data_IF_878881544292
#
_entry.id   IF_878881544292
#
_cell.length_a   1.000
_cell.length_b   1.000
_cell.length_c   1.000
_cell.angle_alpha   90.00
_cell.angle_beta   90.00
_cell.angle_gamma   90.00
#
_symmetry.space_group_name_H-M   'P 1'
#
loop_
_entity.id
_entity.type
_entity.pdbx_description
1 polymer ?
#
# COMPACT_ATOMS: atom_id res chain seq x y z
N UNK A 1 -15.76 -23.81 -11.06
CA UNK A 1 -16.69 -22.34 -10.81
C UNK A 1 -15.22 -21.41 -10.72
N UNK A 2 -15.17 -20.51 -11.40
CA UNK A 2 -14.35 -19.82 -10.66
C UNK A 2 -15.11 -18.61 -10.21
N UNK A 3 -15.09 -18.39 -8.79
CA UNK A 3 -15.58 -16.92 -8.22
C UNK A 3 -14.85 -15.99 -8.23
N UNK A 4 -15.85 -14.83 -7.74
CA UNK A 4 -14.99 -13.59 -7.40
C UNK A 4 -14.16 -13.36 -6.85
N UNK A 5 -13.24 -13.28 -5.76
CA UNK A 5 -12.57 -12.87 -4.92
C UNK A 5 -13.62 -10.96 -4.37
N UNK A 6 -13.94 -11.23 -3.32
CA UNK A 6 -14.05 -10.14 -3.14
C UNK A 6 -13.76 -9.60 -1.90
N UNK A 7 -13.33 -8.23 -1.88
CA UNK A 7 -12.04 -7.52 -0.73
C UNK A 7 -13.38 -6.83 -0.39
N UNK A 8 -13.22 -6.53 1.25
CA UNK A 8 -13.56 -5.68 2.17
C UNK A 8 -11.86 -4.92 2.49
N UNK A 9 -12.72 -3.51 2.79
CA UNK A 9 -11.60 -2.59 2.60
C UNK A 9 -11.06 -3.23 4.32
N UNK A 10 -11.35 -3.52 5.27
CA UNK A 10 -10.24 -4.70 6.60
C UNK A 10 -9.33 -5.23 5.23
N UNK A 11 -9.58 -6.05 4.73
CA UNK A 11 -8.91 -6.68 4.17
C UNK A 11 -8.05 -6.26 3.58
N UNK A 12 -8.08 -4.89 2.65
CA UNK A 12 -6.99 -4.10 2.18
C UNK A 12 -6.17 -3.83 3.07
N UNK A 13 -6.67 -3.26 3.85
CA UNK A 13 -5.66 -2.47 5.10
C UNK A 13 -4.91 -3.43 5.83
N UNK A 14 -5.06 -4.59 6.62
CA UNK A 14 -4.84 -5.81 6.82
C UNK A 14 -3.82 -5.92 5.36
N UNK A 15 -3.60 -6.13 4.90
CA UNK A 15 -2.55 -6.56 3.46
C UNK A 15 -1.96 -5.31 2.96
N UNK A 16 -2.25 -3.98 3.21
CA UNK A 16 -1.38 -2.67 2.92
C UNK A 16 -0.47 -2.88 4.84
N UNK A 17 -1.01 -2.98 5.78
CA UNK A 17 -0.16 -3.08 7.39
C UNK A 17 1.28 -4.51 6.85
N UNK A 18 0.68 -5.37 6.44
CA UNK A 18 1.93 -6.25 6.22
C UNK A 18 2.72 -5.95 5.11
N UNK A 19 2.41 -5.67 4.16
CA UNK A 19 3.51 -4.78 3.24
C UNK A 19 4.54 -3.99 4.06
N UNK A 20 3.64 -3.04 4.67
CA UNK A 20 4.70 -1.78 5.06
C UNK A 20 5.19 -2.35 6.28
N UNK A 21 4.80 -3.35 6.90
CA UNK A 21 5.65 -4.20 8.10
C UNK A 21 7.05 -4.99 7.38
N UNK A 22 6.90 -5.66 5.96
CA UNK A 22 7.51 -6.23 5.56
C UNK A 22 8.83 -5.05 4.95
N UNK A 23 8.42 -3.98 4.41
CA UNK A 23 9.32 -2.93 3.86
C UNK A 23 10.10 -1.73 5.16
N UNK A 24 9.75 -1.94 6.30
CA UNK A 24 10.17 -1.59 7.67
C UNK A 24 11.41 -2.37 8.21
N UNK A 25 11.11 -4.16 7.72
CA UNK A 25 11.92 -4.92 8.22
C UNK A 25 13.49 -5.10 7.79
N UNK A 26 13.09 -4.11 6.37
CA UNK A 26 14.06 -4.31 5.82
C UNK A 26 15.03 -2.64 5.78
N UNK A 27 14.99 -1.80 7.03
CA UNK A 27 15.29 -0.62 7.47
C UNK A 27 15.90 0.30 6.63
N UNK A 28 14.57 -0.02 5.79
CA UNK A 28 14.46 1.25 4.77
C UNK A 28 14.23 2.31 5.17
N UNK A 29 14.73 3.72 4.77
CA UNK A 29 14.09 4.87 4.64
C UNK A 29 13.33 5.20 3.46
N UNK A 30 11.83 5.14 3.12
CA UNK A 30 11.36 5.03 1.76
C UNK A 30 11.18 6.64 1.33
N UNK A 31 11.46 7.49 0.63
CA UNK A 31 11.80 8.97 0.10
C UNK A 31 10.77 9.12 -0.38
N UNK A 32 10.05 8.20 -1.25
CA UNK A 32 8.93 8.54 -2.43
C UNK A 32 7.88 7.09 -2.72
N UNK A 33 6.53 6.88 -2.77
CA UNK A 33 5.90 6.25 -3.14
C UNK A 33 5.01 6.26 -4.75
N UNK A 34 5.09 5.20 -5.30
CA UNK A 34 4.38 5.77 -7.00
C UNK A 34 3.42 4.75 -7.14
N UNK A 35 2.35 5.50 -6.91
CA UNK A 35 0.91 4.37 -7.09
C UNK A 35 0.63 4.47 -8.60
N UNK A 36 0.57 3.15 -8.83
CA UNK A 36 0.10 3.00 -10.60
C UNK A 36 -1.48 3.04 -10.42
N UNK A 37 -1.93 4.02 -11.50
CA UNK A 37 -3.60 4.41 -11.57
C UNK A 37 -4.20 2.84 -12.34
N UNK A 38 -5.30 3.02 -12.08
CA UNK A 38 -6.39 3.57 -11.09
C UNK A 38 -5.87 2.75 -9.48
N UNK A 39 -5.44 1.80 -9.90
CA UNK A 39 -5.83 0.64 -8.94
C UNK A 39 -4.71 0.87 -7.19
N UNK A 40 -3.23 1.37 -7.61
CA UNK A 40 -2.19 1.78 -6.76
C UNK A 40 -2.45 2.68 -5.91
N UNK A 41 -3.74 4.07 -6.49
CA UNK A 41 -3.65 5.19 -5.21
C UNK A 41 -3.83 5.02 -4.13
N UNK A 42 -5.01 4.24 -3.66
CA UNK A 42 -5.14 3.78 -2.06
C UNK A 42 -4.08 2.83 -1.56
N UNK A 43 -3.37 2.11 -2.24
CA UNK A 43 -2.73 1.34 -1.42
C UNK A 43 -0.76 2.12 -1.38
N UNK A 44 -1.21 3.10 -2.25
CA UNK A 44 -0.09 4.12 -2.14
C UNK A 44 -0.27 5.07 -0.63
N UNK A 45 -1.38 5.91 -0.62
CA UNK A 45 -2.01 6.35 0.39
C UNK A 45 -1.75 6.04 2.03
N UNK A 46 -2.20 4.19 1.73
CA UNK A 46 -2.47 3.88 3.08
C UNK A 46 -0.82 3.76 3.47
N UNK A 47 -0.30 2.77 2.51
CA UNK A 47 1.45 2.86 2.74
C UNK A 47 2.34 3.84 3.28
N UNK A 48 1.89 5.27 2.58
CA UNK A 48 2.60 6.44 3.15
C UNK A 48 2.59 6.81 4.32
N UNK A 49 1.15 6.70 4.93
CA UNK A 49 0.41 7.00 5.86
C UNK A 49 1.64 6.00 7.31
N UNK A 50 1.43 4.85 7.01
CA UNK A 50 1.69 3.65 7.75
C UNK A 50 3.73 3.84 7.83
N UNK A 51 4.13 4.45 6.66
CA UNK A 51 5.89 4.65 6.80
C UNK A 51 5.73 5.64 6.88
N UNK A 52 5.39 7.02 6.93
CA UNK A 52 5.36 8.11 7.58
C UNK A 52 6.08 8.92 6.21
N UNK A 53 5.71 8.40 4.92
CA UNK A 53 6.14 8.87 3.42
C UNK A 53 5.26 10.17 2.92
N UNK A 54 5.50 11.35 3.17
CA UNK A 54 4.86 12.44 2.79
C UNK A 54 4.60 12.28 0.82
N UNK A 55 6.16 11.98 0.64
CA UNK A 55 6.02 12.43 -1.32
C UNK A 55 5.63 11.21 -1.98
N UNK A 56 3.71 10.90 -2.13
CA UNK A 56 3.50 10.44 -2.90
C UNK A 56 3.16 10.58 -4.41
N UNK A 57 3.27 9.94 -5.44
CA UNK A 57 3.28 9.91 -6.36
C UNK A 57 2.39 9.48 -7.74
N UNK A 58 1.75 9.40 -8.59
CA UNK A 58 1.01 8.30 -9.36
C UNK A 58 1.13 8.56 -10.96
N UNK A 59 1.14 7.42 -11.18
CA UNK A 59 1.73 7.37 -12.71
C UNK A 59 0.45 6.72 -13.25
#
# INVERSE_FOLDING_TARGET
>A
MSGFLILTWKKIHEASLKLASEIAREGLEIDLIVGILRGGYIVARILGDILGTENIGVV
#
